data_IF_745090452471
#
_entry.id   IF_745090452471
#
_cell.length_a   1.000
_cell.length_b   1.000
_cell.length_c   1.000
_cell.angle_alpha   90.00
_cell.angle_beta   90.00
_cell.angle_gamma   90.00
#
_symmetry.space_group_name_H-M   'P 1'
#
loop_
_entity.id
_entity.type
_entity.pdbx_description
1 polymer ?
#
# COMPACT_ATOMS: atom_id res chain seq x y z
N UNK A 1 29.32 -1.65 -7.20
CA UNK A 1 27.76 -2.16 -8.08
C UNK A 1 27.82 -0.61 -8.31
N UNK A 2 27.29 -0.59 -10.09
CA UNK A 2 26.70 0.21 -10.51
C UNK A 2 25.07 0.38 -11.11
N UNK A 3 24.16 1.03 -10.20
CA UNK A 3 22.79 1.27 -10.41
C UNK A 3 22.12 1.41 -11.92
N UNK A 4 21.76 0.62 -12.80
CA UNK A 4 21.11 0.43 -14.14
C UNK A 4 19.91 1.32 -13.98
N UNK A 5 19.23 0.86 -13.47
CA UNK A 5 17.85 1.71 -12.87
C UNK A 5 17.29 1.77 -11.36
N UNK A 6 17.09 3.07 -11.41
CA UNK A 6 17.17 3.63 -9.90
C UNK A 6 15.53 3.16 -9.30
N UNK A 7 14.56 3.74 -10.43
CA UNK A 7 13.31 3.51 -10.16
C UNK A 7 12.79 2.54 -11.26
N UNK A 8 12.60 1.48 -10.89
CA UNK A 8 11.96 0.21 -11.16
C UNK A 8 10.71 -0.38 -11.35
N UNK A 9 9.96 0.19 -10.68
CA UNK A 9 8.51 0.41 -10.21
C UNK A 9 8.43 0.62 -8.80
N UNK A 10 7.13 0.75 -8.68
CA UNK A 10 6.57 0.79 -7.12
C UNK A 10 5.77 -0.01 -6.63
N UNK A 11 6.26 -0.60 -5.63
CA UNK A 11 5.79 -1.39 -4.56
C UNK A 11 4.20 -1.77 -3.29
N UNK A 12 3.01 -2.09 -3.49
CA UNK A 12 2.57 -1.34 -2.44
C UNK A 12 2.79 -2.03 -1.44
N UNK A 13 2.61 -1.62 -0.17
CA UNK A 13 2.67 -2.38 1.55
C UNK A 13 2.49 -3.69 1.78
N UNK A 14 1.36 -4.44 1.04
CA UNK A 14 0.90 -5.58 1.01
C UNK A 14 1.68 -6.66 0.38
N UNK A 15 2.15 -6.10 -1.15
CA UNK A 15 3.12 -6.98 -1.82
C UNK A 15 5.08 -7.01 -1.30
N UNK A 16 5.01 -5.68 -0.32
CA UNK A 16 6.38 -5.86 0.59
C UNK A 16 6.18 -7.06 1.51
N UNK A 17 5.01 -6.58 2.63
CA UNK A 17 4.56 -7.69 3.25
C UNK A 17 4.54 -9.19 3.10
N UNK A 18 4.27 -9.76 1.95
CA UNK A 18 4.16 -11.07 1.39
C UNK A 18 5.47 -11.77 1.06
N UNK A 19 6.52 -10.06 0.28
CA UNK A 19 8.03 -11.00 -0.08
C UNK A 19 8.43 -10.70 1.24
N UNK A 20 8.38 -10.20 2.41
CA UNK A 20 9.44 -10.28 3.59
C UNK A 20 8.72 -11.58 4.06
N UNK A 21 7.83 -12.02 4.22
CA UNK A 21 7.21 -13.45 4.59
C UNK A 21 8.21 -14.49 4.24
N UNK A 22 8.00 -14.39 2.74
CA UNK A 22 8.48 -15.58 1.47
C UNK A 22 10.21 -15.52 2.31
N UNK A 23 10.83 -14.40 2.06
CA UNK A 23 12.17 -14.03 2.95
C UNK A 23 12.48 -14.81 3.93
N UNK A 24 11.51 -14.36 4.88
CA UNK A 24 11.71 -15.23 7.11
C UNK A 24 11.97 -16.25 6.40
N UNK A 25 10.77 -17.65 5.40
CA UNK A 25 10.78 -18.82 5.44
C UNK A 25 12.25 -18.92 4.45
N UNK A 26 12.51 -18.58 3.72
CA UNK A 26 13.62 -18.72 3.24
C UNK A 26 15.36 -18.38 4.13
N UNK A 27 15.02 -17.45 4.82
CA UNK A 27 16.51 -17.11 5.67
C UNK A 27 16.67 -18.72 6.45
N UNK A 28 15.56 -18.44 7.13
CA UNK A 28 15.05 -19.74 8.91
C UNK A 28 15.69 -20.94 8.45
N UNK A 29 15.82 -21.22 6.70
CA UNK A 29 16.16 -22.15 6.40
C UNK A 29 18.09 -22.30 6.03
N UNK A 30 18.35 -21.09 5.68
CA UNK A 30 19.66 -20.37 5.26
C UNK A 30 20.36 -19.92 6.52
N UNK A 31 20.75 -20.61 7.83
CA UNK A 31 20.75 -19.99 8.92
C UNK A 31 22.35 -19.84 8.57
N UNK A 32 22.95 -18.41 9.18
CA UNK A 32 24.23 -17.61 9.14
C UNK A 32 24.49 -16.81 8.56
N UNK A 33 23.87 -16.28 7.69
CA UNK A 33 23.74 -14.83 6.75
C UNK A 33 23.22 -13.52 7.44
N UNK A 34 23.86 -12.96 8.41
CA UNK A 34 23.75 -11.22 8.65
C UNK A 34 22.91 -11.13 9.79
N UNK A 35 23.13 -11.11 11.18
CA UNK A 35 22.46 -10.32 12.12
C UNK A 35 21.62 -9.23 12.01
N UNK A 36 22.42 -8.21 11.00
CA UNK A 36 21.79 -7.05 10.79
C UNK A 36 20.52 -7.23 9.86
N UNK A 37 20.76 -8.49 8.81
CA UNK A 37 19.78 -8.50 7.69
C UNK A 37 18.22 -9.35 8.38
N UNK A 38 18.22 -10.00 9.27
CA UNK A 38 17.29 -10.84 10.06
C UNK A 38 16.80 -9.56 10.83
N UNK A 39 17.27 -8.48 11.59
CA UNK A 39 16.89 -7.27 12.33
C UNK A 39 15.88 -6.46 11.54
N UNK A 40 16.67 -6.19 10.30
CA UNK A 40 15.89 -5.23 9.36
C UNK A 40 14.79 -6.10 9.04
N UNK A 41 14.70 -7.07 8.60
CA UNK A 41 13.27 -7.91 7.89
C UNK A 41 13.14 -8.04 9.04
N UNK A 42 12.62 -8.35 10.38
CA UNK A 42 11.96 -8.32 11.75
C UNK A 42 11.16 -6.99 11.97
N UNK A 43 11.93 -6.21 12.05
CA UNK A 43 11.62 -4.91 12.41
C UNK A 43 10.54 -4.54 11.10
N UNK A 44 10.86 -4.49 9.75
CA UNK A 44 10.27 -3.87 8.71
C UNK A 44 8.57 -4.75 8.55
N UNK A 45 9.07 -6.16 8.53
CA UNK A 45 7.81 -6.74 8.72
C UNK A 45 6.56 -6.66 10.14
N UNK A 46 7.29 -6.55 11.24
CA UNK A 46 6.64 -6.00 12.02
C UNK A 46 5.84 -4.25 12.01
N UNK A 47 6.37 -3.89 11.20
CA UNK A 47 5.87 -2.37 10.71
C UNK A 47 4.54 -2.53 10.17
N UNK A 48 5.15 -2.99 9.17
CA UNK A 48 3.81 -3.20 7.81
C UNK A 48 2.96 -3.99 8.45
N UNK A 49 2.89 -5.38 9.45
CA UNK A 49 1.76 -6.13 10.16
C UNK A 49 1.08 -5.41 10.66
N UNK A 50 1.41 -4.32 11.61
CA UNK A 50 0.77 -3.23 12.24
C UNK A 50 -0.25 -2.51 11.47
N UNK A 51 0.59 -1.97 10.34
CA UNK A 51 -0.06 -1.19 9.37
C UNK A 51 -1.37 -1.56 8.73
N UNK A 52 -0.82 -2.72 8.09
CA UNK A 52 -1.46 -3.01 7.05
C UNK A 52 -2.75 -3.93 6.95
N UNK A 53 -3.62 -2.99 8.44
CA UNK A 53 -5.03 -3.77 8.74
C UNK A 53 -5.60 -4.54 8.60
N UNK A 54 -4.98 -5.73 8.24
CA UNK A 54 -5.41 -7.12 8.11
C UNK A 54 -5.55 -7.36 6.22
N UNK A 55 -5.31 -6.25 5.38
CA UNK A 55 -5.94 -5.92 3.80
C UNK A 55 -4.96 -7.49 3.37
N UNK A 56 -5.50 -8.01 2.54
CA UNK A 56 -5.28 -9.08 1.94
C UNK A 56 -4.89 -8.46 0.24
N UNK A 57 -3.70 -9.10 -0.56
CA UNK A 57 -3.84 -9.39 -2.17
C UNK A 57 -5.11 -9.11 -3.04
N UNK A 58 -5.89 -9.69 -2.45
CA UNK A 58 -7.12 -9.88 -2.98
C UNK A 58 -8.17 -8.59 -2.93
N UNK A 59 -7.99 -7.70 -1.53
CA UNK A 59 -8.69 -6.47 -0.97
C UNK A 59 -7.63 -6.19 -1.92
N UNK A 60 -6.41 -5.84 -2.17
CA UNK A 60 -5.52 -4.58 -2.97
C UNK A 60 -6.15 -4.80 -4.43
N UNK A 61 -6.15 -5.59 -4.65
CA UNK A 61 -6.93 -5.94 -6.24
C UNK A 61 -8.10 -5.08 -6.61
N UNK A 62 -9.03 -5.98 -5.90
CA UNK A 62 -10.32 -5.39 -5.87
C UNK A 62 -10.52 -3.59 -5.56
N UNK A 63 -9.46 -3.36 -4.79
CA UNK A 63 -9.32 -1.55 -4.73
C UNK A 63 -8.92 -1.45 -5.39
N UNK A 64 -7.63 -1.55 -5.77
CA UNK A 64 -7.43 -1.03 -7.14
C UNK A 64 -7.99 -0.98 -8.84
N UNK A 65 -9.04 -2.07 -8.53
CA UNK A 65 -10.09 -2.02 -9.75
C UNK A 65 -11.18 -0.90 -9.86
N UNK A 66 -11.38 -1.04 -8.50
CA UNK A 66 -12.42 -0.02 -7.91
C UNK A 66 -11.83 1.08 -8.41
N UNK A 67 -10.49 1.84 -8.00
CA UNK A 67 -9.90 3.14 -8.41
C UNK A 67 -10.11 3.08 -9.70
N UNK A 68 -9.43 2.59 -10.61
CA UNK A 68 -9.66 2.42 -11.98
C UNK A 68 -10.90 2.82 -12.58
N UNK A 69 -11.42 1.89 -11.79
CA UNK A 69 -13.29 2.39 -12.61
C UNK A 69 -14.00 3.69 -11.96
N UNK A 70 -13.46 4.68 -11.11
CA UNK A 70 -13.78 5.62 -10.55
C UNK A 70 -13.86 6.90 -11.43
N UNK A 71 -14.79 7.97 -11.23
CA UNK A 71 -15.26 8.80 -12.56
C UNK A 71 -13.82 10.13 -12.36
N UNK A 72 -13.01 9.84 -11.24
CA UNK A 72 -12.14 10.98 -11.02
C UNK A 72 -10.84 10.47 -11.36
N UNK A 73 -9.79 10.87 -12.36
CA UNK A 73 -8.81 10.17 -12.72
C UNK A 73 -7.95 10.22 -11.53
N UNK A 74 -7.14 9.29 -10.72
CA UNK A 74 -6.49 9.72 -9.66
C UNK A 74 -4.82 9.06 -10.29
N UNK A 75 -3.81 9.67 -9.99
CA UNK A 75 -2.29 9.25 -10.33
C UNK A 75 -1.78 8.02 -9.97
N UNK A 76 -1.03 7.48 -10.43
CA UNK A 76 -0.65 6.48 -9.69
C UNK A 76 -0.41 6.26 -8.41
N UNK A 77 0.71 7.36 -8.13
CA UNK A 77 1.07 7.86 -6.72
C UNK A 77 -0.04 7.76 -5.54
N UNK A 78 -0.98 8.53 -6.10
CA UNK A 78 -2.51 8.44 -5.06
C UNK A 78 -3.21 7.33 -4.79
N UNK A 79 -2.78 6.78 -6.07
CA UNK A 79 -3.44 5.08 -6.14
C UNK A 79 -2.98 4.28 -5.11
N UNK A 80 -1.31 4.48 -5.37
CA UNK A 80 -0.60 3.53 -4.51
C UNK A 80 -0.80 3.77 -2.72
N UNK A 81 -0.95 5.23 -2.46
CA UNK A 81 -1.05 5.87 -1.41
C UNK A 81 -2.04 5.77 -0.86
N UNK A 82 -3.24 5.47 -1.04
CA UNK A 82 -4.64 5.35 -1.13
C UNK A 82 -5.13 3.91 -0.79
N UNK A 83 -4.22 2.66 -1.38
CA UNK A 83 -4.56 1.52 -1.07
C UNK A 83 -3.65 1.24 -0.14
N UNK A 84 -2.21 2.09 0.56
CA UNK A 84 -1.45 1.36 1.42
C UNK A 84 -1.81 2.47 2.88
N UNK A 85 -2.27 3.53 2.85
CA UNK A 85 -2.74 4.53 4.36
C UNK A 85 -4.01 3.87 5.15
N UNK A 86 -5.15 3.54 3.60
CA UNK A 86 -6.57 3.48 4.03
C UNK A 86 -7.02 4.79 4.38
N UNK A 87 -7.81 5.81 3.98
CA UNK A 87 -8.12 6.99 4.33
C UNK A 87 -9.35 6.62 4.65
N UNK A 88 -9.96 6.98 6.39
CA UNK A 88 -11.36 6.60 6.69
C UNK A 88 -11.48 8.14 6.93
N UNK A 89 -10.86 9.31 6.53
CA UNK A 89 -11.56 10.81 7.14
C UNK A 89 -11.38 11.12 5.44
N UNK A 90 -12.55 12.29 5.44
CA UNK A 90 -11.83 12.93 3.89
C UNK A 90 -10.53 13.68 4.19
N UNK A 91 -10.13 14.18 5.66
CA UNK A 91 -8.94 14.90 5.81
C UNK A 91 -7.89 14.36 5.36
N UNK A 92 -7.76 12.75 5.58
CA UNK A 92 -6.66 12.20 5.29
C UNK A 92 -6.99 12.04 3.87
N UNK A 93 -8.03 11.74 2.83
CA UNK A 93 -7.65 11.58 1.88
C UNK A 93 -7.44 13.46 0.94
N UNK A 94 -7.30 14.25 1.73
CA UNK A 94 -7.38 15.44 1.48
C UNK A 94 -5.60 15.50 1.21
N UNK A 95 -4.83 15.09 2.00
CA UNK A 95 -3.29 15.09 1.97
C UNK A 95 -2.50 13.96 1.42
N UNK A 96 -3.61 13.01 0.58
CA UNK A 96 -2.85 11.94 -0.33
C UNK A 96 -3.20 13.27 -2.06
N UNK A 97 -4.87 13.33 -1.83
CA UNK A 97 -4.86 13.24 -3.52
C UNK A 97 -4.00 15.09 -3.82
N UNK A 98 -3.41 15.79 -4.80
CA UNK A 98 -3.02 16.76 -4.97
C UNK A 98 -4.15 17.54 -5.63
N UNK A 99 -4.43 18.95 -5.05
CA UNK A 99 -5.52 19.57 -5.71
C UNK A 99 -6.92 19.03 -5.41
N UNK A 100 -6.69 18.45 -3.94
CA UNK A 100 -8.23 17.81 -3.57
C UNK A 100 -9.55 18.46 -3.90
N UNK A 101 -9.90 19.89 -3.26
CA UNK A 101 -10.56 20.80 -3.83
C UNK A 101 -11.51 20.72 -5.15
N UNK A 102 -10.04 20.98 -5.99
CA UNK A 102 -10.67 21.09 -7.05
C UNK A 102 -11.05 20.15 -8.08
N UNK A 103 -10.38 18.67 -7.64
CA UNK A 103 -10.65 17.26 -8.46
C UNK A 103 -11.67 16.75 -7.90
N UNK A 104 -12.24 17.05 -6.57
CA UNK A 104 -13.01 15.84 -5.93
C UNK A 104 -14.28 16.60 -5.36
N UNK A 105 -15.28 16.56 -5.79
CA UNK A 105 -16.68 16.90 -5.24
C UNK A 105 -16.88 15.77 -3.96
N UNK A 106 -17.84 16.51 -2.96
CA UNK A 106 -17.86 16.17 -1.84
C UNK A 106 -18.87 14.49 -1.96
N UNK A 107 -19.65 14.68 -3.04
CA UNK A 107 -20.25 13.29 -3.20
C UNK A 107 -19.31 12.21 -3.39
N UNK A 108 -18.35 12.81 -4.48
CA UNK A 108 -17.19 11.44 -4.95
C UNK A 108 -16.42 10.90 -3.40
N UNK A 109 -16.18 11.97 -2.97
CA UNK A 109 -15.23 11.46 -1.34
C UNK A 109 -15.91 10.86 -0.57
N UNK A 110 -17.26 10.81 -0.95
CA UNK A 110 -18.23 9.93 0.57
C UNK A 110 -18.19 8.79 -0.57
N UNK A 111 -18.31 8.30 -1.63
CA UNK A 111 -18.16 6.82 -2.72
C UNK A 111 -16.67 6.64 -2.52
N UNK A 112 -15.98 7.13 -2.45
CA UNK A 112 -14.50 6.80 -2.58
C UNK A 112 -14.16 6.33 -1.05
N UNK A 113 -14.34 6.94 -0.02
CA UNK A 113 -14.49 6.42 1.46
C UNK A 113 -15.20 5.35 1.80
N UNK A 114 -16.49 5.54 0.74
CA UNK A 114 -17.57 4.07 1.23
C UNK A 114 -16.76 3.11 0.17
N UNK A 115 -16.43 3.06 -0.87
CA UNK A 115 -15.48 1.97 -1.56
C UNK A 115 -14.21 1.59 -0.95
N UNK A 116 -13.50 2.26 -0.44
CA UNK A 116 -12.60 2.28 0.46
C UNK A 116 -13.01 1.24 1.79
N UNK A 117 -14.09 1.66 2.68
CA UNK A 117 -14.67 0.97 3.62
C UNK A 117 -15.10 -0.53 3.61
N UNK A 118 -15.94 -0.19 1.97
CA UNK A 118 -16.44 -1.89 1.91
C UNK A 118 -15.21 -2.70 1.26
N UNK A 119 -14.13 -2.38 0.74
CA UNK A 119 -12.86 -3.46 0.28
C UNK A 119 -12.25 -3.66 1.28
N UNK A 120 -12.47 -3.57 2.42
CA UNK A 120 -11.49 -4.04 3.65
C UNK A 120 -12.30 -4.72 4.87
N UNK A 121 -12.05 -5.88 4.61
CA UNK A 121 -12.71 -6.78 5.57
C UNK A 121 -11.62 -7.37 6.66
#
# INVERSE_FOLDING_TARGET
>A
MEVKQADAGSLCNCEVFCLLNDCKETIVIRSKTGNQFATILYEASQYLQNNLAGQTEQDVKNMMTALLHFPVPLTHDEKLMIVNTLPRTPLELSVIVHNYDERLTGDQVEKLLTTIASNCS
#
